data_IF_995518166153
#
_entry.id   IF_995518166153
#
_cell.length_a   1.000
_cell.length_b   1.000
_cell.length_c   1.000
_cell.angle_alpha   90.00
_cell.angle_beta   90.00
_cell.angle_gamma   90.00
#
_symmetry.space_group_name_H-M   'P 1'
#
loop_
_entity.id
_entity.type
_entity.pdbx_description
1 polymer ?
#
# COMPACT_ATOMS: atom_id res chain seq x y z
N UNK A 1 -12.65 12.35 -0.26
CA UNK A 1 -11.27 12.25 -0.35
C UNK A 1 -10.87 13.83 -0.58
N UNK A 2 -10.39 14.65 0.40
CA UNK A 2 -10.13 16.17 0.17
C UNK A 2 -9.05 16.24 -0.44
N UNK A 3 -8.94 16.96 -1.57
CA UNK A 3 -7.49 17.35 -2.38
C UNK A 3 -7.57 18.65 -2.64
N UNK A 4 -6.36 19.66 -3.14
CA UNK A 4 -6.70 20.84 -3.91
C UNK A 4 -7.00 20.98 -5.06
N UNK A 5 -6.91 19.67 -5.77
CA UNK A 5 -7.10 19.78 -7.35
C UNK A 5 -7.53 18.27 -7.56
N UNK A 6 -8.23 17.98 -8.86
CA UNK A 6 -8.30 17.04 -9.46
C UNK A 6 -7.65 15.90 -9.10
N UNK A 7 -7.52 14.65 -9.09
CA UNK A 7 -6.52 13.74 -8.60
C UNK A 7 -6.59 12.73 -9.52
N UNK A 8 -7.23 12.80 -10.73
CA UNK A 8 -8.09 11.88 -11.83
C UNK A 8 -8.11 10.17 -11.07
N UNK A 9 -8.71 10.06 -10.46
CA UNK A 9 -9.14 8.65 -9.89
C UNK A 9 -9.70 7.90 -10.86
N UNK A 10 -9.44 6.47 -10.85
CA UNK A 10 -9.96 5.95 -11.73
C UNK A 10 -10.24 4.49 -10.78
N UNK A 11 -11.32 3.69 -11.13
CA UNK A 11 -11.56 2.32 -10.36
C UNK A 11 -10.77 1.41 -11.47
N UNK A 12 -9.88 0.44 -10.40
CA UNK A 12 -9.29 -0.60 -10.71
C UNK A 12 -9.94 -2.30 -10.31
N UNK A 13 -9.42 -3.07 -10.75
CA UNK A 13 -10.01 -4.32 -10.16
C UNK A 13 -8.56 -4.92 -10.33
N UNK A 14 -8.08 -5.23 -9.29
CA UNK A 14 -7.26 -6.61 -9.43
C UNK A 14 -7.18 -7.55 -8.88
N UNK A 15 -6.78 -8.48 -9.96
CA UNK A 15 -7.01 -10.55 -9.55
C UNK A 15 -5.94 -10.23 -8.74
N UNK A 16 -6.58 -11.56 -7.85
CA UNK A 16 -5.23 -12.60 -7.09
C UNK A 16 -4.43 -13.22 -7.87
N UNK A 17 -3.35 -13.52 -6.89
CA UNK A 17 -1.99 -13.76 -7.83
C UNK A 17 -1.16 -12.55 -8.58
N UNK A 18 -1.57 -11.14 -8.40
CA UNK A 18 -0.03 -10.72 -9.20
C UNK A 18 1.05 -11.12 -8.34
N UNK A 19 2.00 -10.41 -9.29
CA UNK A 19 3.31 -10.37 -8.39
C UNK A 19 3.56 -8.93 -8.48
N UNK A 20 3.68 -8.25 -7.68
CA UNK A 20 4.05 -6.75 -7.50
C UNK A 20 5.62 -6.76 -6.22
N UNK A 21 5.98 -4.77 -7.23
CA UNK A 21 7.21 -4.24 -6.18
C UNK A 21 6.59 -3.09 -5.30
N UNK A 22 7.07 -2.66 -4.60
CA UNK A 22 6.86 -1.46 -3.72
C UNK A 22 7.33 -0.25 -4.43
N UNK A 23 7.48 -0.46 -5.67
CA UNK A 23 7.85 1.13 -6.50
C UNK A 23 9.54 1.35 -6.34
N UNK A 24 9.96 0.81 -5.46
CA UNK A 24 11.65 0.89 -5.29
C UNK A 24 13.08 0.27 -6.08
N UNK A 25 12.58 0.11 -7.03
CA UNK A 25 14.01 -0.66 -8.27
C UNK A 25 14.10 -1.98 -7.48
N UNK A 26 15.24 -2.25 -7.22
CA UNK A 26 16.03 -3.73 -7.11
C UNK A 26 16.30 -3.54 -5.23
N UNK A 27 15.83 -2.55 -4.32
CA UNK A 27 15.66 -2.63 -3.40
C UNK A 27 14.18 -2.24 -2.33
N UNK A 28 13.02 -2.30 -3.92
CA UNK A 28 11.58 -3.01 -3.67
C UNK A 28 11.45 -4.41 -2.89
N UNK A 29 10.63 -4.11 -2.29
CA UNK A 29 9.98 -5.02 -0.97
C UNK A 29 8.83 -5.92 -2.44
N UNK A 30 8.80 -6.98 -2.48
CA UNK A 30 8.08 -7.47 -3.50
C UNK A 30 7.07 -9.08 -3.02
N UNK A 31 5.98 -8.66 -3.10
CA UNK A 31 4.53 -9.42 -3.07
C UNK A 31 3.96 -10.56 -4.03
N UNK A 32 3.30 -11.04 -3.80
CA UNK A 32 2.39 -11.98 -4.84
C UNK A 32 0.64 -11.59 -3.79
N UNK A 33 0.00 -11.28 -4.67
CA UNK A 33 -1.48 -11.14 -3.74
C UNK A 33 -1.95 -11.82 -3.83
N UNK A 34 -2.96 -12.15 -2.16
CA UNK A 34 -3.41 -13.57 -2.15
C UNK A 34 -4.82 -13.10 -2.26
N UNK A 35 -5.67 -12.50 -2.34
CA UNK A 35 -6.96 -11.98 -2.48
C UNK A 35 -6.95 -10.82 -3.56
N UNK A 36 -8.10 -10.90 -4.46
CA UNK A 36 -8.42 -9.88 -5.47
C UNK A 36 -9.22 -8.45 -4.50
N UNK A 37 -9.37 -7.54 -5.51
CA UNK A 37 -9.80 -6.12 -4.83
C UNK A 37 -9.47 -5.50 -5.32
N UNK A 38 -10.92 -4.13 -5.03
CA UNK A 38 -11.18 -3.17 -5.89
C UNK A 38 -10.88 -2.09 -5.18
N UNK A 39 -10.06 -0.73 -5.94
CA UNK A 39 -9.77 0.34 -5.66
C UNK A 39 -9.83 1.85 -6.06
N UNK A 40 -9.80 2.76 -5.48
CA UNK A 40 -9.61 3.56 -5.93
C UNK A 40 -8.44 4.40 -6.22
N UNK A 41 -8.25 4.73 -7.25
CA UNK A 41 -6.41 5.02 -7.34
C UNK A 41 -6.29 6.54 -7.48
N UNK A 42 -5.42 7.07 -7.25
CA UNK A 42 -4.49 8.29 -7.36
C UNK A 42 -3.47 8.66 -8.47
N UNK A 43 -3.77 9.47 -9.31
CA UNK A 43 -2.89 9.74 -10.36
C UNK A 43 -2.35 8.33 -11.60
N UNK A 44 -3.24 7.50 -11.20
CA UNK A 44 -2.99 6.43 -11.36
C UNK A 44 -1.40 5.58 -11.10
N UNK A 45 -0.95 6.16 -9.72
CA UNK A 45 0.06 5.55 -9.48
C UNK A 45 0.09 5.14 -8.32
N UNK A 46 -0.91 5.19 -7.25
CA UNK A 46 -1.29 4.72 -6.31
C UNK A 46 -2.49 4.28 -5.76
N UNK A 47 -2.94 3.55 -4.73
CA UNK A 47 -3.91 3.32 -4.24
C UNK A 47 -4.30 3.86 -3.10
N UNK A 48 -5.11 4.98 -2.78
CA UNK A 48 -5.89 5.35 -2.27
C UNK A 48 -7.13 4.83 -0.86
N UNK A 49 -7.98 4.06 -1.93
CA UNK A 49 -8.60 3.44 -0.95
C UNK A 49 -9.34 1.86 -1.61
N UNK A 50 -9.78 1.07 -1.06
CA UNK A 50 -10.76 0.29 -1.70
C UNK A 50 -11.21 -1.17 -0.62
N UNK A 51 -11.34 -2.19 -1.58
CA UNK A 51 -11.91 -3.08 -0.43
C UNK A 51 -11.77 -4.50 -1.16
N UNK A 52 -11.04 -6.03 -0.61
CA UNK A 52 -10.76 -6.79 -0.81
C UNK A 52 -12.08 -7.76 -0.58
N UNK A 53 -12.11 -9.29 -1.88
CA UNK A 53 -13.01 -10.13 -1.97
C UNK A 53 -13.31 -10.70 -0.34
N UNK A 54 -12.75 -10.24 0.76
CA UNK A 54 -13.09 -11.03 2.01
C UNK A 54 -13.71 -9.34 2.74
N UNK A 55 -13.68 -8.45 2.18
CA UNK A 55 -14.10 -7.50 2.74
C UNK A 55 -13.41 -6.24 4.01
N UNK A 56 -12.26 -6.88 3.89
CA UNK A 56 -11.64 -5.71 4.03
C UNK A 56 -11.71 -4.54 3.79
N UNK A 57 -11.28 -3.52 4.10
CA UNK A 57 -11.31 -1.95 3.76
C UNK A 57 -9.73 -1.42 4.13
N UNK A 58 -9.46 -0.87 3.10
CA UNK A 58 -8.54 0.21 3.52
C UNK A 58 -8.61 1.37 2.67
N UNK A 59 -7.90 2.84 3.42
CA UNK A 59 -7.81 4.14 3.40
C UNK A 59 -6.86 5.02 3.70
N UNK A 60 -6.40 5.38 2.83
CA UNK A 60 -5.21 6.01 2.87
C UNK A 60 -4.98 7.26 3.31
N UNK A 61 -4.79 8.10 4.42
CA UNK A 61 -5.41 9.23 4.71
C UNK A 61 -4.21 10.35 4.50
N UNK A 62 -4.14 11.46 4.16
CA UNK A 62 -3.21 12.40 4.24
C UNK A 62 -3.00 13.19 5.58
N UNK A 63 -1.66 12.90 6.05
CA UNK A 63 -1.44 13.54 7.30
C UNK A 63 0.23 14.31 6.80
N UNK A 64 0.11 15.54 6.67
CA UNK A 64 1.27 16.23 6.78
C UNK A 64 2.14 16.06 7.47
N UNK A 65 1.31 16.22 8.89
CA UNK A 65 2.65 16.04 9.96
C UNK A 65 3.27 14.56 10.11
N UNK A 66 3.43 13.68 8.91
CA UNK A 66 3.95 12.64 9.19
C UNK A 66 5.21 12.36 8.92
N UNK A 67 5.96 11.45 9.51
CA UNK A 67 7.58 11.24 9.75
C UNK A 67 7.47 9.75 9.15
N UNK A 68 8.35 9.87 8.16
CA UNK A 68 9.22 8.39 7.43
C UNK A 68 10.48 8.39 8.16
N UNK A 69 10.86 6.86 8.63
CA UNK A 69 12.21 6.86 8.76
C UNK A 69 13.02 6.72 7.86
N UNK A 70 14.38 7.13 7.75
CA UNK A 70 15.62 7.35 7.26
C UNK A 70 15.78 5.71 6.18
N UNK A 71 15.79 5.66 5.05
CA UNK A 71 16.49 4.64 4.75
C UNK A 71 17.68 4.20 4.75
N UNK A 72 18.89 5.34 4.95
CA UNK A 72 20.26 4.99 5.45
C UNK A 72 20.08 4.15 6.48
N UNK A 73 21.39 3.07 6.08
CA UNK A 73 21.81 2.31 7.63
C UNK A 73 20.87 1.27 7.47
N UNK A 74 19.46 1.20 7.36
CA UNK A 74 18.74 0.13 7.12
C UNK A 74 18.42 -0.82 6.12
N UNK A 75 18.57 -2.04 6.43
CA UNK A 75 19.01 -3.06 5.24
C UNK A 75 17.44 -3.36 5.35
N UNK A 76 16.12 -2.99 5.32
CA UNK A 76 14.92 -3.67 5.10
C UNK A 76 14.80 -3.04 3.80
N UNK A 77 13.77 -3.84 2.77
CA UNK A 77 13.42 -3.90 2.03
C UNK A 77 12.57 -2.44 2.05
N UNK A 78 12.09 -1.52 0.89
CA UNK A 78 11.37 -0.39 0.49
C UNK A 78 10.46 -0.15 -0.09
N UNK A 79 9.31 0.16 0.01
CA UNK A 79 7.96 0.45 0.09
C UNK A 79 7.47 2.32 -0.60
N UNK A 80 7.21 2.63 -1.90
CA UNK A 80 6.93 3.30 -1.78
C UNK A 80 5.88 3.60 -1.05
N UNK A 81 5.42 5.01 0.02
CA UNK A 81 4.35 5.11 0.36
C UNK A 81 2.90 5.51 -0.35
N UNK A 82 3.19 5.25 -2.30
CA UNK A 82 1.71 5.39 -2.95
C UNK A 82 1.22 3.45 -2.86
N UNK A 83 2.43 2.79 -2.35
CA UNK A 83 1.95 1.36 -2.75
C UNK A 83 1.48 0.55 -1.44
N UNK A 84 1.44 1.79 -0.33
CA UNK A 84 1.18 1.15 0.57
C UNK A 84 0.07 0.43 1.62
N UNK A 85 -1.09 0.56 0.37
CA UNK A 85 -2.16 0.40 1.22
C UNK A 85 -2.83 -1.10 0.40
N UNK A 86 -1.66 -1.23 -0.73
CA UNK A 86 -2.06 -2.63 -1.57
C UNK A 86 -1.95 -3.67 -1.09
N UNK A 87 -0.60 -3.91 -0.17
CA UNK A 87 -0.43 -4.85 0.25
C UNK A 87 -1.42 -5.69 1.60
N UNK A 88 -1.90 -4.41 2.03
CA UNK A 88 -3.03 -4.43 2.92
C UNK A 88 -4.26 -5.40 1.92
N UNK A 89 -4.82 -4.84 1.48
CA UNK A 89 -5.87 -5.83 0.77
C UNK A 89 -5.88 -7.12 0.23
N UNK A 90 -4.29 -6.64 -0.33
CA UNK A 90 -3.44 -7.99 -1.27
C UNK A 90 -3.55 -9.55 -0.31
N UNK A 91 -3.21 -9.28 1.24
CA UNK A 91 -2.67 -10.29 1.63
C UNK A 91 -3.90 -10.73 3.55
N UNK A 92 -4.42 -9.95 3.56
CA UNK A 92 -5.42 -9.92 4.75
C UNK A 92 -6.82 -10.03 4.45
N UNK A 93 -7.10 -10.74 5.55
CA UNK A 93 -8.73 -11.02 5.17
C UNK A 93 -9.17 -10.30 6.28
N UNK A 94 -9.00 -9.69 6.99
CA UNK A 94 -9.59 -9.32 8.89
C UNK A 94 -8.67 -8.32 9.15
N UNK A 95 -8.67 -7.28 10.09
CA UNK A 95 -8.32 -6.19 10.51
C UNK A 95 -7.49 -7.13 11.55
N UNK A 96 -6.48 -7.59 11.89
CA UNK A 96 -5.15 -8.05 13.09
C UNK A 96 -4.43 -7.20 13.52
N UNK A 97 -4.46 -6.65 14.38
CA UNK A 97 -3.35 -5.80 15.03
C UNK A 97 -1.65 -6.06 15.37
N UNK A 98 -1.80 -7.68 15.37
CA UNK A 98 -0.82 -7.98 15.56
C UNK A 98 0.15 -7.79 14.39
N UNK A 99 -0.57 -7.49 13.15
CA UNK A 99 0.32 -7.25 11.90
C UNK A 99 1.14 -6.49 11.82
N UNK A 100 0.71 -5.09 12.38
CA UNK A 100 1.20 -3.86 12.09
C UNK A 100 2.55 -3.99 12.61
N UNK A 101 2.55 -4.41 14.13
CA UNK A 101 4.33 -4.45 14.45
C UNK A 101 5.46 -5.38 13.72
N UNK A 102 4.69 -6.47 12.98
CA UNK A 102 5.42 -7.46 12.40
C UNK A 102 5.68 -6.73 10.78
N UNK A 103 5.03 -5.62 10.16
CA UNK A 103 5.24 -5.04 8.91
C UNK A 103 6.25 -3.95 8.85
N UNK A 104 5.71 -3.46 10.33
CA UNK A 104 6.98 -2.32 10.57
C UNK A 104 8.30 -2.94 10.78
N UNK A 105 8.55 -3.37 10.81
CA UNK A 105 10.05 -4.31 11.11
C UNK A 105 10.30 -4.88 9.72
N UNK A 106 9.10 -5.09 8.91
CA UNK A 106 10.07 -5.87 7.60
C UNK A 106 10.03 -4.77 6.43
N UNK A 107 9.30 -3.98 6.40
CA UNK A 107 9.74 -3.06 5.44
C UNK A 107 9.77 -1.83 5.67
N UNK A 108 10.27 -0.42 5.15
CA UNK A 108 10.54 0.82 4.97
C UNK A 108 9.09 1.40 3.76
N UNK A 109 8.36 1.80 4.91
CA UNK A 109 7.68 3.28 3.82
C UNK A 109 8.68 4.12 3.56
N UNK A 110 8.93 4.98 2.08
CA UNK A 110 9.62 6.15 1.89
C UNK A 110 8.83 7.02 0.85
N UNK A 111 8.91 7.99 1.04
CA UNK A 111 8.91 9.01 -0.48
C UNK A 111 9.49 8.45 -0.96
#
# INVERSE_FOLDING_TARGET
MDWQEDMHTDLWIFPRGMKRDGGMGDQGFKWASKYGSVVSSIYEAGTADGMNEKGLVANSLFLVESEYPSPKGDNRPLMSIAAWTQPELDWDATQDSSQWPRRSRRVIASL
#
